data_IF_475033544253
#
_entry.id   IF_475033544253
#
_cell.length_a   1.000
_cell.length_b   1.000
_cell.length_c   1.000
_cell.angle_alpha   90.00
_cell.angle_beta   90.00
_cell.angle_gamma   90.00
#
_symmetry.space_group_name_H-M   'P 1'
#
loop_
_entity.id
_entity.type
_entity.pdbx_description
1 polymer ?
#
# COMPACT_ATOMS: atom_id res chain seq x y z
N UNK A 1 11.65 -15.01 16.80
CA UNK A 1 11.25 -15.10 15.80
C UNK A 1 12.53 -13.98 15.10
N UNK A 2 13.01 -14.40 13.80
CA UNK A 2 14.11 -13.50 13.04
C UNK A 2 13.78 -12.15 13.14
N UNK A 3 14.46 -11.32 13.12
CA UNK A 3 14.23 -9.68 13.14
C UNK A 3 13.94 -9.05 11.98
N UNK A 4 13.72 -8.31 11.41
CA UNK A 4 13.43 -7.64 10.32
C UNK A 4 12.86 -6.24 9.94
N UNK A 5 13.75 -5.33 9.14
CA UNK A 5 13.37 -4.17 8.80
C UNK A 5 12.52 -3.84 8.08
N UNK A 6 11.03 -3.56 8.41
CA UNK A 6 9.86 -3.44 7.85
C UNK A 6 9.63 -1.71 7.44
N UNK A 7 9.32 -1.59 6.20
CA UNK A 7 8.68 -0.14 5.60
C UNK A 7 7.13 -0.72 5.82
N UNK A 8 6.43 0.55 6.77
CA UNK A 8 5.24 0.61 6.29
C UNK A 8 5.10 1.91 5.59
N UNK A 9 3.68 1.44 4.46
CA UNK A 9 3.80 2.64 3.07
C UNK A 9 2.51 2.90 3.35
N UNK A 10 2.01 4.24 2.53
CA UNK A 10 1.07 4.37 2.29
C UNK A 10 1.40 4.95 1.02
N UNK A 11 0.25 4.83 -0.01
CA UNK A 11 0.26 5.50 -1.50
C UNK A 11 0.01 6.28 -1.96
N UNK A 12 0.89 7.10 -3.02
CA UNK A 12 0.23 9.28 -3.51
C UNK A 12 -1.11 9.05 -3.61
N UNK A 13 -1.85 10.07 -3.18
CA UNK A 13 -3.02 10.05 -2.80
C UNK A 13 -3.08 11.15 -4.37
N UNK A 14 -4.64 10.56 -5.28
CA UNK A 14 -5.36 10.71 -6.06
C UNK A 14 -6.52 11.57 -5.69
N UNK A 15 -6.52 12.75 -6.17
CA UNK A 15 -7.63 13.98 -5.69
C UNK A 15 -8.23 14.88 -6.85
N UNK A 16 -9.19 15.81 -6.66
CA UNK A 16 -8.76 16.69 -7.41
C UNK A 16 -8.28 18.07 -7.48
N UNK A 17 -7.85 18.88 -8.75
CA UNK A 17 -7.41 19.96 -8.89
C UNK A 17 -7.67 20.83 -8.16
N UNK A 18 -9.20 20.88 -8.45
CA UNK A 18 -10.26 22.24 -7.63
C UNK A 18 -10.70 21.83 -6.72
N UNK A 19 -10.36 20.64 -6.00
CA UNK A 19 -10.79 20.03 -4.75
C UNK A 19 -10.17 20.57 -3.47
N UNK A 20 -10.41 20.15 -2.26
CA UNK A 20 -10.23 20.34 -0.93
C UNK A 20 -9.42 18.88 -1.00
N UNK A 21 -7.87 18.68 -1.10
CA UNK A 21 -7.33 17.24 -0.49
C UNK A 21 -6.50 17.61 0.49
N UNK A 22 -6.54 16.33 1.36
CA UNK A 22 -6.27 16.28 2.85
C UNK A 22 -5.38 14.60 3.08
N UNK A 23 -4.75 14.95 3.99
CA UNK A 23 -3.94 13.95 4.51
C UNK A 23 -4.04 13.60 6.00
N UNK A 24 -4.31 12.32 6.11
CA UNK A 24 -4.80 12.00 7.58
C UNK A 24 -3.95 11.00 7.78
N UNK A 25 -3.24 10.87 9.17
CA UNK A 25 -1.93 9.81 9.74
C UNK A 25 -2.84 8.81 9.81
N UNK A 26 -1.99 7.70 8.73
CA UNK A 26 -2.95 6.21 9.34
C UNK A 26 -2.17 5.67 10.98
N UNK A 27 -3.48 5.64 11.12
CA UNK A 27 -3.62 5.06 12.66
C UNK A 27 -3.13 3.73 12.17
N UNK A 28 -3.84 3.00 11.64
CA UNK A 28 -3.70 1.78 11.69
C UNK A 28 -2.11 1.16 11.12
N UNK A 29 -1.28 2.44 10.57
CA UNK A 29 -0.27 1.66 10.04
C UNK A 29 0.64 2.14 11.64
N UNK A 30 0.59 3.02 12.17
CA UNK A 30 1.07 3.50 13.80
C UNK A 30 0.93 2.49 14.53
N UNK A 31 -0.25 1.78 14.87
CA UNK A 31 -1.04 0.05 15.44
C UNK A 31 -0.05 -0.71 15.10
N UNK A 32 -0.09 -0.63 13.87
CA UNK A 32 1.04 -2.23 13.40
C UNK A 32 2.72 -2.03 13.94
N UNK A 33 2.86 -0.93 13.40
CA UNK A 33 3.95 -0.25 13.36
C UNK A 33 4.59 -0.16 15.08
N UNK A 34 4.22 0.25 16.25
CA UNK A 34 3.89 -0.38 17.46
C UNK A 34 4.31 -1.67 18.10
N UNK A 35 3.36 -2.65 17.37
CA UNK A 35 3.58 -3.78 17.76
C UNK A 35 4.14 -4.52 17.37
N UNK A 36 4.83 -4.34 15.48
CA UNK A 36 6.35 -4.40 15.14
C UNK A 36 7.56 -4.32 16.06
N UNK A 37 7.72 -3.17 16.77
CA UNK A 37 8.65 -2.42 17.33
C UNK A 37 8.51 -3.05 18.68
N UNK A 38 7.59 -3.31 19.13
CA UNK A 38 7.67 -4.21 20.89
C UNK A 38 8.40 -5.70 20.57
N UNK A 39 7.88 -6.57 19.33
CA UNK A 39 8.33 -7.19 19.18
C UNK A 39 9.86 -7.92 18.25
N UNK A 40 10.82 -6.38 18.13
CA UNK A 40 11.84 -6.26 17.99
C UNK A 40 12.08 -6.11 16.54
N UNK A 41 11.68 -6.12 16.05
CA UNK A 41 11.71 -5.21 14.43
C UNK A 41 12.38 -3.71 14.18
N UNK A 42 12.73 -3.18 13.25
CA UNK A 42 13.19 -2.29 13.06
C UNK A 42 11.87 -1.67 12.05
N UNK A 43 11.40 -0.69 12.39
CA UNK A 43 10.10 -0.14 11.22
C UNK A 43 10.55 1.06 11.29
N UNK A 44 9.91 1.60 9.77
CA UNK A 44 9.63 3.01 9.09
C UNK A 44 8.44 3.11 8.92
N UNK A 45 7.73 4.09 9.24
CA UNK A 45 6.11 4.13 8.58
C UNK A 45 6.77 5.65 7.42
N UNK A 46 6.20 5.27 6.42
CA UNK A 46 6.32 6.18 4.79
C UNK A 46 5.18 6.46 3.93
N UNK A 47 4.83 7.86 4.92
CA UNK A 47 3.87 8.20 3.57
C UNK A 47 3.97 8.84 2.74
N UNK A 48 4.23 8.79 1.02
CA UNK A 48 4.42 9.42 -0.09
C UNK A 48 3.77 10.38 -0.32
N UNK A 49 2.47 10.69 0.15
CA UNK A 49 1.57 11.52 -0.06
C UNK A 49 2.07 12.61 0.64
N UNK A 50 2.16 12.52 2.11
CA UNK A 50 2.24 13.49 3.08
C UNK A 50 3.81 13.93 2.61
N UNK A 51 4.95 13.24 2.53
CA UNK A 51 6.69 13.71 2.66
C UNK A 51 6.41 14.13 0.82
N UNK A 52 5.55 14.05 -0.41
CA UNK A 52 5.59 14.75 -1.49
C UNK A 52 4.40 15.37 -1.76
N UNK A 53 3.89 16.19 -0.35
CA UNK A 53 2.39 17.20 -0.71
C UNK A 53 2.40 18.22 -1.54
N UNK A 54 3.67 18.87 -1.85
CA UNK A 54 4.21 19.90 -2.77
C UNK A 54 4.27 19.24 -4.16
N UNK A 55 4.35 18.21 -4.69
CA UNK A 55 4.69 17.50 -5.67
C UNK A 55 2.77 17.44 -6.07
N UNK A 56 2.11 17.83 -7.09
CA UNK A 56 1.33 17.76 -7.74
C UNK A 56 1.55 17.64 -9.43
N UNK A 57 0.63 16.81 -9.36
CA UNK A 57 0.75 15.59 -10.87
C UNK A 57 -0.47 15.55 -11.64
N UNK A 58 -0.74 16.51 -12.61
CA UNK A 58 -2.12 16.18 -13.22
C UNK A 58 -2.03 14.88 -14.44
N UNK A 59 -3.04 13.89 -13.79
CA UNK A 59 -3.19 12.62 -14.49
C UNK A 59 -4.13 12.58 -15.28
N UNK A 60 -5.37 13.57 -15.12
CA UNK A 60 -6.24 13.68 -16.25
C UNK A 60 -6.70 15.05 -15.89
N UNK A 61 -6.29 15.37 -17.22
CA UNK A 61 -6.79 16.99 -17.07
C UNK A 61 -8.25 17.14 -17.24
N UNK A 62 -9.22 15.94 -18.39
CA UNK A 62 -10.54 16.43 -18.33
C UNK A 62 -11.30 16.29 -17.27
N UNK A 63 -10.82 14.95 -16.62
CA UNK A 63 -11.18 15.11 -15.30
C UNK A 63 -11.01 16.26 -13.93
N UNK A 64 -9.81 16.53 -14.47
CA UNK A 64 -8.79 17.47 -13.29
C UNK A 64 -8.45 16.61 -12.12
N UNK A 65 -7.97 15.51 -12.46
CA UNK A 65 -7.33 14.29 -11.27
C UNK A 65 -5.79 14.73 -11.99
N UNK A 66 -5.11 14.66 -10.12
CA UNK A 66 -4.42 15.11 -9.77
C UNK A 66 -3.75 13.79 -9.22
N UNK A 67 -2.57 13.46 -9.09
CA UNK A 67 -1.65 13.07 -8.13
C UNK A 67 -0.78 13.85 -7.28
N UNK A 68 -0.72 13.47 -5.89
CA UNK A 68 -0.27 14.19 -4.46
C UNK A 68 0.64 13.58 -3.94
N UNK A 69 1.83 13.69 -4.09
CA UNK A 69 3.32 12.42 -3.25
C UNK A 69 4.45 12.83 -4.25
N UNK A 70 4.95 11.83 -3.56
CA UNK A 70 6.83 11.70 -3.71
C UNK A 70 6.40 11.40 -5.53
N UNK A 71 7.67 11.86 -5.88
CA UNK A 71 8.43 11.04 -7.36
C UNK A 71 8.68 9.31 -7.47
N UNK A 72 8.48 8.58 -8.37
CA UNK A 72 9.63 7.17 -8.39
C UNK A 72 10.65 7.26 -7.90
N UNK A 73 11.70 8.33 -8.27
CA UNK A 73 12.98 8.28 -7.46
C UNK A 73 13.18 8.66 -6.12
N UNK A 74 11.89 9.66 -5.50
CA UNK A 74 12.35 9.79 -4.34
C UNK A 74 11.40 8.14 -3.61
N UNK A 75 11.00 7.74 -3.91
CA UNK A 75 10.47 6.45 -3.14
C UNK A 75 11.66 5.47 -3.77
N UNK A 76 12.10 5.32 -4.85
CA UNK A 76 13.00 4.47 -4.54
C UNK A 76 14.55 4.99 -3.49
N UNK A 77 14.56 5.90 -3.17
CA UNK A 77 16.07 6.38 -2.51
C UNK A 77 15.23 6.11 -1.08
N UNK A 78 14.10 6.16 -0.93
CA UNK A 78 13.84 5.93 0.88
C UNK A 78 13.86 4.16 0.80
N UNK A 79 13.21 3.86 -0.18
CA UNK A 79 13.31 2.30 -0.31
C UNK A 79 15.29 1.68 0.17
N UNK A 80 15.77 2.40 -0.87
CA UNK A 80 17.49 2.07 -1.33
C UNK A 80 18.10 2.29 0.63
N UNK A 81 17.62 3.09 1.10
CA UNK A 81 18.25 3.87 2.13
C UNK A 81 18.18 3.16 3.35
N UNK A 82 16.97 2.65 3.10
CA UNK A 82 16.52 2.29 4.65
C UNK A 82 16.52 0.35 4.34
N UNK A 83 16.76 -0.26 3.11
CA UNK A 83 16.83 -1.05 2.61
C UNK A 83 16.24 -2.50 3.59
N UNK A 84 14.52 -2.30 3.43
CA UNK A 84 13.77 -3.33 4.28
C UNK A 84 13.43 -4.68 3.68
N UNK A 85 13.58 -5.63 4.50
CA UNK A 85 13.29 -6.99 4.20
C UNK A 85 11.81 -7.22 4.06
N UNK A 86 10.96 -5.97 4.58
CA UNK A 86 9.36 -6.24 4.22
C UNK A 86 9.12 -4.74 3.78
N UNK A 87 8.15 -4.73 2.63
CA UNK A 87 7.52 -3.29 2.42
C UNK A 87 5.80 -3.83 2.42
N UNK A 88 5.16 -3.03 3.54
CA UNK A 88 3.46 -3.38 3.85
C UNK A 88 2.74 -2.08 3.35
N UNK A 89 2.01 -2.09 2.36
CA UNK A 89 1.46 -1.20 1.68
C UNK A 89 -0.05 -0.89 2.18
N UNK A 90 -0.06 0.03 2.86
CA UNK A 90 -1.39 0.30 2.78
C UNK A 90 -2.31 0.75 1.98
N UNK A 91 -3.68 -0.02 1.38
CA UNK A 91 -4.64 0.47 0.72
C UNK A 91 -5.66 0.89 1.32
N UNK A 92 -6.53 2.40 1.63
CA UNK A 92 -7.59 2.38 2.00
C UNK A 92 -8.94 2.27 1.09
N UNK A 93 -8.47 2.96 0.11
CA UNK A 93 -9.49 3.14 -1.14
C UNK A 93 -8.70 2.83 -1.95
N UNK A 94 -10.18 1.88 -3.15
CA UNK A 94 -9.83 1.28 -4.30
C UNK A 94 -9.07 2.74 -5.52
N UNK A 95 -9.20 3.75 -5.42
CA UNK A 95 -8.52 4.67 -6.39
C UNK A 95 -6.85 4.94 -6.18
N UNK A 96 -6.78 4.03 -4.88
CA UNK A 96 -5.64 4.21 -4.65
C UNK A 96 -4.30 3.05 -5.07
N UNK A 97 -5.07 2.14 -5.54
CA UNK A 97 -4.60 0.81 -5.57
C UNK A 97 -3.39 0.83 -6.49
N UNK A 98 -3.68 1.93 -7.97
CA UNK A 98 -2.36 2.03 -8.92
C UNK A 98 -1.25 2.22 -8.35
N UNK A 99 -1.68 3.53 -7.63
CA UNK A 99 -0.05 3.91 -6.95
C UNK A 99 0.24 3.12 -5.88
N UNK A 100 -0.35 1.91 -4.87
CA UNK A 100 0.37 0.70 -4.69
C UNK A 100 0.99 0.06 -5.65
N UNK A 101 0.36 -0.45 -6.30
CA UNK A 101 1.07 -1.29 -7.67
C UNK A 101 1.84 -0.34 -7.82
N UNK A 102 2.39 0.44 -8.08
CA UNK A 102 3.77 1.10 -8.24
C UNK A 102 4.81 1.12 -7.14
N UNK A 103 4.34 1.50 -6.20
CA UNK A 103 5.22 1.48 -5.19
C UNK A 103 5.64 -0.51 -4.94
N UNK A 104 4.69 -1.06 -5.62
CA UNK A 104 5.28 -2.53 -5.43
C UNK A 104 6.26 -3.06 -6.50
N UNK A 105 6.08 -2.47 -7.86
CA UNK A 105 6.67 -2.50 -8.70
C UNK A 105 8.62 -1.33 -8.26
N UNK A 106 8.53 -0.43 -7.83
CA UNK A 106 9.65 0.23 -7.24
C UNK A 106 10.42 -0.23 -6.18
N UNK A 107 9.74 -1.45 -5.54
CA UNK A 107 10.69 -1.82 -4.25
C UNK A 107 10.78 -3.33 -4.88
N UNK A 108 10.36 -4.23 -5.68
CA UNK A 108 10.95 -4.90 -6.99
C UNK A 108 12.34 -4.72 -7.50
N UNK A 109 12.04 -3.56 -8.12
CA UNK A 109 13.50 -2.54 -9.14
C UNK A 109 14.62 -2.56 -8.28
N UNK A 110 14.14 -2.19 -7.01
CA UNK A 110 15.53 -1.96 -6.34
C UNK A 110 15.78 -2.97 -5.63
N UNK A 111 15.28 -4.40 -5.49
CA UNK A 111 15.51 -5.15 -4.67
C UNK A 111 14.44 -6.42 -4.77
N UNK A 112 14.66 -7.43 -5.71
CA UNK A 112 13.83 -8.33 -5.54
C UNK A 112 13.48 -9.63 -4.44
N UNK A 113 14.13 -9.37 -3.54
CA UNK A 113 13.84 -10.18 -2.30
C UNK A 113 13.48 -9.50 -1.46
N UNK A 114 12.99 -8.04 -1.69
CA UNK A 114 12.03 -7.81 -0.49
C UNK A 114 10.77 -8.32 -0.75
N UNK A 115 10.15 -8.44 0.34
CA UNK A 115 8.78 -9.09 0.13
C UNK A 115 7.66 -8.08 0.40
N UNK A 116 6.45 -8.26 -0.51
CA UNK A 116 5.64 -7.12 -0.44
C UNK A 116 4.53 -7.59 -0.08
N UNK A 117 3.93 -6.83 0.89
CA UNK A 117 2.41 -7.22 1.44
C UNK A 117 1.72 -5.89 1.11
N UNK A 118 0.48 -6.00 0.53
CA UNK A 118 -0.50 -5.36 0.39
C UNK A 118 -1.30 -5.14 1.14
N UNK A 119 -2.06 -4.68 2.35
CA UNK A 119 -3.35 -4.40 2.96
C UNK A 119 -3.81 -3.37 2.98
N UNK A 120 -5.02 -3.46 4.22
CA UNK A 120 -6.01 -2.12 4.26
C UNK A 120 -7.50 -2.51 3.54
N UNK A 121 -8.13 -1.08 4.15
CA UNK A 121 -9.58 -1.39 4.03
C UNK A 121 -10.37 -2.53 2.39
N UNK A 122 -9.22 -2.14 1.57
CA UNK A 122 -9.96 -2.22 -0.14
C UNK A 122 -9.75 -3.26 -0.28
N UNK A 123 -8.47 -4.08 0.23
CA UNK A 123 -8.11 -5.39 -0.05
C UNK A 123 -9.15 -6.30 0.71
N UNK A 124 -9.61 -6.10 2.11
CA UNK A 124 -10.36 -6.32 3.14
C UNK A 124 -12.03 -6.48 2.27
N UNK A 125 -12.32 -5.50 1.18
CA UNK A 125 -13.26 -5.87 0.35
C UNK A 125 -12.74 -6.67 -0.70
N UNK A 126 -11.84 -7.05 -1.06
CA UNK A 126 -11.89 -7.83 -2.17
C UNK A 126 -12.06 -8.81 -2.22
N UNK A 127 -11.43 -9.18 -0.54
CA UNK A 127 -11.84 -10.54 -0.29
C UNK A 127 -13.72 -10.93 0.02
N UNK A 128 -13.94 -10.10 0.59
CA UNK A 128 -15.43 -10.24 0.75
C UNK A 128 -16.17 -10.37 -0.73
N UNK A 129 -15.53 -9.99 -1.91
CA UNK A 129 -16.19 -9.83 -3.05
C UNK A 129 -15.74 -11.21 -3.84
N UNK A 130 -14.56 -11.78 -3.51
CA UNK A 130 -14.26 -13.29 -3.56
C UNK A 130 -14.87 -14.18 -3.25
N UNK A 131 -14.84 -14.28 -1.83
CA UNK A 131 -16.31 -14.90 -0.92
C UNK A 131 -17.73 -15.04 -1.52
N UNK A 132 -18.29 -14.10 -1.86
CA UNK A 132 -19.45 -13.68 -2.46
C UNK A 132 -19.43 -14.52 -3.91
N UNK A 133 -18.68 -14.48 -4.79
CA UNK A 133 -18.45 -14.69 -6.17
C UNK A 133 -17.90 -16.30 -6.12
N UNK A 134 -17.52 -17.06 -5.44
CA UNK A 134 -17.32 -18.36 -5.28
C UNK A 134 -18.85 -19.29 -4.21
N UNK A 135 -19.43 -18.01 -3.23
CA UNK A 135 -20.94 -18.57 -2.38
C UNK A 135 -21.79 -18.57 -4.13
N UNK A 136 -21.98 -18.01 -5.32
CA UNK A 136 -22.87 -17.52 -5.60
C UNK A 136 -22.16 -17.58 -7.09
N UNK A 137 -22.77 -18.82 -7.65
CA UNK A 137 -22.49 -19.32 -9.23
C UNK A 137 -23.04 -18.37 -10.02
N UNK A 138 -23.73 -17.53 -10.03
CA UNK A 138 -24.47 -16.52 -10.68
C UNK A 138 -23.95 -14.73 -10.87
N UNK A 139 -23.26 -14.96 -9.79
CA UNK A 139 -22.18 -13.74 -9.74
C UNK A 139 -20.91 -13.09 -10.58
N UNK A 140 -21.40 -11.67 -11.06
CA UNK A 140 -20.48 -11.05 -11.91
C UNK A 140 -18.93 -10.40 -11.14
N UNK A 141 -18.97 -10.79 -9.46
CA UNK A 141 -17.47 -10.70 -8.88
C UNK A 141 -16.57 -11.32 -9.60
N UNK A 142 -15.38 -10.70 -9.21
CA UNK A 142 -13.87 -12.01 -9.73
C UNK A 142 -14.24 -12.77 -8.85
N UNK A 143 -13.53 -14.43 -8.84
CA UNK A 143 -13.27 -15.61 -8.15
C UNK A 143 -12.12 -15.64 -7.78
N UNK A 144 -11.37 -14.63 -7.62
CA UNK A 144 -9.82 -14.03 -7.03
C UNK A 144 -9.73 -12.94 -7.05
N UNK A 145 -8.58 -12.58 -6.34
CA UNK A 145 -7.87 -11.42 -5.54
C UNK A 145 -7.40 -10.92 -6.63
N UNK A 146 -8.24 -9.80 -7.21
CA UNK A 146 -7.61 -9.21 -8.84
C UNK A 146 -6.19 -9.01 -8.22
N UNK A 147 -5.74 -7.87 -6.69
CA UNK A 147 -4.81 -7.40 -6.58
C UNK A 147 -3.09 -8.12 -6.43
N UNK A 148 -3.86 -9.64 -6.69
CA UNK A 148 -2.63 -10.45 -6.69
C UNK A 148 -2.27 -10.91 -8.36
N UNK A 149 -2.80 -10.40 -9.53
CA UNK A 149 -2.38 -10.34 -10.19
C UNK A 149 -0.78 -9.72 -10.74
N UNK A 150 -0.58 -8.99 -9.79
CA UNK A 150 0.66 -8.10 -9.85
C UNK A 150 1.63 -8.85 -9.43
N UNK A 151 2.46 -9.39 -10.23
CA UNK A 151 3.79 -10.44 -9.95
C UNK A 151 4.65 -10.06 -8.78
N UNK A 152 4.72 -8.47 -8.49
CA UNK A 152 5.54 -7.71 -7.73
C UNK A 152 4.85 -7.69 -6.21
N UNK A 153 3.76 -8.30 -6.29
CA UNK A 153 3.03 -8.71 -5.09
C UNK A 153 3.20 -9.76 -3.93
N UNK A 154 3.68 -10.20 -3.30
CA UNK A 154 4.08 -11.46 -2.76
C UNK A 154 2.44 -12.22 -1.64
N UNK A 155 2.33 -11.26 -1.30
CA UNK A 155 0.64 -11.38 0.19
C UNK A 155 -0.31 -9.79 0.00
N UNK A 156 -1.18 -10.71 0.33
CA UNK A 156 -2.48 -9.99 0.38
C UNK A 156 -3.02 -9.97 2.07
N UNK A 157 -3.03 -9.18 2.34
CA UNK A 157 -3.36 -9.10 3.98
C UNK A 157 -4.85 -8.68 4.48
N UNK A 158 -5.89 -9.09 5.30
CA UNK A 158 -6.92 -8.99 5.26
C UNK A 158 -7.05 -9.12 6.64
N UNK A 159 -7.90 -7.81 7.17
CA UNK A 159 -8.92 -7.95 8.58
C UNK A 159 -7.19 -7.12 9.25
N UNK A 160 -7.51 -7.20 10.77
CA UNK A 160 -6.53 -6.68 11.49
C UNK A 160 -5.14 -6.83 11.37
N UNK A 161 -4.21 -5.57 10.85
CA UNK A 161 -2.97 -5.89 10.40
C UNK A 161 -1.85 -6.29 11.83
N UNK A 162 -2.44 -5.92 12.80
CA UNK A 162 -1.36 -5.83 14.22
C UNK A 162 -0.58 -7.15 14.44
N UNK A 163 -1.46 -8.33 14.48
CA UNK A 163 -0.65 -9.96 14.48
C UNK A 163 -0.54 -10.42 13.80
N UNK A 164 -1.15 -9.99 12.34
CA UNK A 164 -0.97 -10.59 11.08
C UNK A 164 0.75 -10.80 10.44
N UNK A 165 0.82 -9.54 11.46
CA UNK A 165 2.48 -8.49 10.33
C UNK A 165 3.46 -9.60 11.30
N UNK A 166 3.14 -10.38 12.00
CA UNK A 166 4.31 -10.77 12.93
C UNK A 166 4.48 -12.37 12.65
N UNK A 167 3.43 -12.68 11.52
CA UNK A 167 3.43 -14.07 11.15
C UNK A 167 4.09 -14.13 10.05
#
# INVERSE_FOLDING_TARGET
MKKSKVLLCTPNLKGMADGVNRIQPSLGLMLIAQVLVDNGHTVKIHDTALEGWSNKKIIDPTKKIISIGQSDEQIKKVISDFSPDVVAISVLFSNLLESANNIANLVKQVNKNTTVILGGNHISGSLTDYKFSIADKNSNLPNYITELENENIDFAMTGEGEYSMLE
#
